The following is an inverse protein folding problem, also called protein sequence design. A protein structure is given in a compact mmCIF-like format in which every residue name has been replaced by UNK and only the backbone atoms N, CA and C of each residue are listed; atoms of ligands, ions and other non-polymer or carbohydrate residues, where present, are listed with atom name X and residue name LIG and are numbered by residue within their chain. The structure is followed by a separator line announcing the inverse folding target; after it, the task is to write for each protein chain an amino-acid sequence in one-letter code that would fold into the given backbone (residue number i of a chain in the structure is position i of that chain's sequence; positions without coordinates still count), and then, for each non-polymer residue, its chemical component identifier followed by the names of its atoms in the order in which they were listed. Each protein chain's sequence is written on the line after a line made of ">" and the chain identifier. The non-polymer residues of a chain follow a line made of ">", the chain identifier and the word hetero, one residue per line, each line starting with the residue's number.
data_IF_959504395589
#
_entry.id   IF_959504395589
#
_cell.length_a   1.000
_cell.length_b   1.000
_cell.length_c   1.000
_cell.angle_alpha   90.00
_cell.angle_beta   90.00
_cell.angle_gamma   90.00
#
_symmetry.space_group_name_H-M   'P 1'
#
loop_
_entity.id
_entity.type
_entity.pdbx_description
1 polymer ?
#
# COMPACT_ATOMS: atom_id res chain seq x y z
N UNK A 1 -17.46 -4.94 21.67
CA UNK A 1 -16.19 -4.42 21.12
C UNK A 1 -15.95 -5.62 20.19
N UNK A 2 -15.77 -5.49 19.06
CA UNK A 2 -15.34 -6.65 17.63
C UNK A 2 -13.86 -6.07 18.25
N UNK A 3 -12.94 -7.38 18.74
CA UNK A 3 -11.38 -7.29 18.50
C UNK A 3 -10.73 -7.57 17.13
N UNK A 4 -10.53 -7.00 16.92
CA UNK A 4 -9.32 -7.12 15.49
C UNK A 4 -8.08 -7.65 15.78
N UNK A 5 -8.08 -8.97 15.13
CA UNK A 5 -7.14 -9.62 15.17
C UNK A 5 -6.14 -8.64 14.73
N UNK A 6 -4.43 -8.88 15.13
CA UNK A 6 -3.65 -7.63 14.56
C UNK A 6 -2.47 -8.79 14.05
N UNK A 7 -1.84 -8.66 13.06
CA UNK A 7 -0.33 -9.04 12.75
C UNK A 7 0.21 -8.21 12.23
N UNK A 8 1.11 -7.94 12.95
CA UNK A 8 2.70 -7.29 13.06
C UNK A 8 3.37 -7.49 11.90
N UNK A 9 3.52 -6.98 10.59
CA UNK A 9 4.72 -7.08 9.60
C UNK A 9 6.32 -6.45 10.12
N UNK A 10 6.28 -5.41 10.85
CA UNK A 10 7.48 -4.68 11.30
C UNK A 10 7.66 -3.52 11.16
N UNK A 11 8.66 -2.82 11.05
CA UNK A 11 8.54 -1.26 11.35
C UNK A 11 8.84 -1.13 9.89
N UNK A 12 8.52 0.45 9.41
CA UNK A 12 9.31 1.11 7.78
C UNK A 12 10.57 0.68 7.32
N UNK A 13 10.43 0.27 6.42
CA UNK A 13 12.29 0.45 6.29
C UNK A 13 12.62 1.66 5.99
N UNK A 14 13.54 1.36 5.92
CA UNK A 14 14.33 2.85 5.98
C UNK A 14 14.27 3.68 4.10
N UNK A 15 14.27 3.34 3.60
CA UNK A 15 13.41 3.95 2.42
C UNK A 15 12.12 4.64 2.66
N UNK A 16 11.91 3.96 2.74
CA UNK A 16 10.10 4.91 3.43
C UNK A 16 10.32 5.98 3.93
N UNK A 17 10.94 5.32 5.01
CA UNK A 17 10.75 6.51 6.00
C UNK A 17 11.73 7.64 5.33
N UNK A 18 12.79 7.59 4.60
CA UNK A 18 13.52 8.27 3.79
C UNK A 18 12.39 9.43 2.67
N UNK A 19 11.66 8.39 2.29
CA UNK A 19 10.93 9.22 1.33
C UNK A 19 9.82 9.78 2.00
N UNK A 20 9.12 9.13 3.17
CA UNK A 20 8.19 10.42 3.83
C UNK A 20 8.66 11.75 4.38
N UNK A 21 9.82 11.63 4.51
CA UNK A 21 10.76 13.16 5.25
C UNK A 21 10.86 13.59 3.83
N UNK A 22 10.99 13.71 3.18
CA UNK A 22 11.36 14.29 1.66
C UNK A 22 10.04 15.23 1.26
N UNK A 23 8.73 14.54 1.85
CA UNK A 23 7.35 15.40 1.79
C UNK A 23 6.96 16.29 2.86
N UNK A 24 7.66 16.13 4.02
CA UNK A 24 7.38 16.39 5.44
C UNK A 24 6.95 15.46 6.25
N UNK A 25 6.67 14.18 6.15
CA UNK A 25 5.92 13.31 6.79
C UNK A 25 7.12 12.30 7.78
N UNK A 26 6.78 11.83 8.77
CA UNK A 26 7.33 11.20 9.96
C UNK A 26 6.88 10.27 9.88
N UNK A 27 7.67 8.75 9.79
CA UNK A 27 7.34 7.60 9.67
C UNK A 27 8.27 6.53 11.07
N UNK A 28 8.81 7.45 11.10
CA UNK A 28 9.96 6.61 11.93
C UNK A 28 9.66 5.76 13.81
N UNK A 29 8.32 6.38 14.09
CA UNK A 29 7.85 5.61 14.85
C UNK A 29 6.28 4.80 14.83
N UNK A 30 6.07 4.41 13.05
CA UNK A 30 5.09 3.72 12.81
C UNK A 30 5.39 2.30 12.94
N UNK A 31 4.44 1.36 13.17
CA UNK A 31 4.78 -0.12 12.68
C UNK A 31 3.52 -0.16 11.25
N UNK A 32 3.72 -1.19 10.87
CA UNK A 32 2.90 -2.11 9.07
C UNK A 32 2.29 -3.02 10.48
N UNK A 33 1.27 -3.09 10.00
CA UNK A 33 -0.19 -3.95 10.38
C UNK A 33 -0.93 -4.60 9.29
N UNK A 34 -1.09 -5.73 9.66
CA UNK A 34 -2.61 -6.59 8.45
C UNK A 34 -3.32 -6.66 9.94
N UNK A 35 -4.75 -6.54 9.29
CA UNK A 35 -5.70 -7.53 10.52
C UNK A 35 -6.70 -8.31 9.56
N UNK A 36 -7.46 -9.24 10.18
CA UNK A 36 -8.35 -10.54 9.69
C UNK A 36 -9.53 -8.88 9.12
N UNK A 37 -9.80 -8.38 9.49
CA UNK A 37 -10.76 -7.45 8.94
C UNK A 37 -10.44 -6.84 7.49
N UNK A 38 -9.14 -6.25 6.71
CA UNK A 38 -8.80 -5.94 5.98
C UNK A 38 -8.54 -7.44 5.12
N UNK A 39 -8.28 -8.48 5.54
CA UNK A 39 -7.87 -9.57 4.71
C UNK A 39 -9.91 -10.17 4.47
N UNK A 40 -10.13 -9.90 5.20
CA UNK A 40 -11.66 -10.54 4.72
C UNK A 40 -12.70 -9.19 3.83
N UNK A 41 -12.25 -7.71 3.91
CA UNK A 41 -12.74 -7.06 3.25
C UNK A 41 -12.42 -7.62 2.11
N UNK A 42 -10.89 -7.93 1.52
CA UNK A 42 -10.40 -8.15 0.12
C UNK A 42 -10.94 -9.06 -0.51
N UNK A 43 -10.63 -10.40 0.52
CA UNK A 43 -11.63 -11.57 -0.09
C UNK A 43 -13.32 -11.47 -0.33
N UNK A 44 -13.99 -10.83 0.24
CA UNK A 44 -15.18 -10.52 0.10
C UNK A 44 -15.52 -9.29 -0.93
N UNK A 45 -14.57 -8.14 -1.20
CA UNK A 45 -14.88 -7.69 -2.68
C UNK A 45 -13.91 -7.97 -3.53
N UNK A 46 -12.92 -8.76 -3.78
CA UNK A 46 -11.86 -8.99 -4.42
C UNK A 46 -11.27 -10.59 -4.58
N UNK A 47 -11.93 -11.08 -3.91
CA UNK A 47 -11.62 -12.37 -3.83
C UNK A 47 -12.51 -13.03 -5.33
N UNK A 48 -13.46 -12.65 -5.84
CA UNK A 48 -14.61 -13.30 -7.18
C UNK A 48 -13.89 -12.11 -8.28
N UNK A 49 -12.89 -13.08 -9.31
CA UNK A 49 -12.61 -11.59 -10.44
C UNK A 49 -11.55 -12.58 -10.95
N UNK A 50 -11.12 -12.02 -12.78
CA UNK A 50 -10.17 -13.16 -12.99
C UNK A 50 -9.05 -13.52 -12.63
N UNK A 51 -8.35 -11.90 -11.83
CA UNK A 51 -7.26 -12.14 -11.15
C UNK A 51 -7.69 -12.70 -9.76
N UNK A 52 -7.92 -13.73 -9.16
CA UNK A 52 -8.73 -13.96 -7.96
C UNK A 52 -7.31 -14.02 -6.87
N UNK A 53 -7.92 -13.05 -5.54
CA UNK A 53 -7.25 -13.05 -4.38
C UNK A 53 -7.01 -14.30 -3.36
N UNK A 54 -6.12 -15.00 -2.69
CA UNK A 54 -5.80 -15.82 -2.42
C UNK A 54 -5.59 -15.82 -0.44
N UNK A 55 -5.61 -16.48 0.43
CA UNK A 55 -4.59 -16.30 1.72
C UNK A 55 -3.16 -15.85 1.09
N UNK A 56 -2.57 -16.89 0.49
CA UNK A 56 -1.02 -17.00 0.14
C UNK A 56 -1.14 -15.62 -0.30
N UNK A 57 -1.71 -14.85 -0.66
CA UNK A 57 -1.36 -13.19 -1.49
C UNK A 57 -1.25 -12.23 -0.24
N UNK A 58 -1.48 -12.50 0.53
CA UNK A 58 -1.41 -11.87 1.96
C UNK A 58 -0.12 -12.06 2.31
N UNK A 59 0.65 -13.08 2.37
CA UNK A 59 2.06 -13.36 2.58
C UNK A 59 2.68 -12.97 2.18
N UNK A 60 2.35 -12.20 0.75
CA UNK A 60 3.39 -11.24 -0.14
C UNK A 60 3.47 -9.83 -0.01
N UNK A 61 2.16 -9.46 1.27
CA UNK A 61 2.68 -7.78 1.58
C UNK A 61 3.83 -7.35 2.49
N UNK A 62 4.63 -8.02 2.82
CA UNK A 62 5.83 -7.71 3.52
C UNK A 62 6.78 -7.52 2.47
N UNK A 63 6.60 -8.23 1.22
CA UNK A 63 7.65 -8.31 0.26
C UNK A 63 7.66 -7.09 -0.67
N UNK A 64 6.18 -6.70 -0.73
CA UNK A 64 5.49 -5.94 -1.70
C UNK A 64 6.00 -4.08 -1.04
N UNK A 65 5.68 -4.12 0.19
CA UNK A 65 6.33 -2.91 1.04
C UNK A 65 7.58 -3.07 1.19
N UNK A 66 8.62 -4.12 1.55
CA UNK A 66 10.00 -3.75 1.03
C UNK A 66 10.79 -3.57 0.22
N UNK A 67 9.98 -4.11 -1.02
CA UNK A 67 11.20 -3.98 -1.95
C UNK A 67 9.58 -3.87 -3.52
N UNK A 68 9.27 -2.58 -3.59
CA UNK A 68 8.00 -2.54 -4.50
C UNK A 68 8.95 -2.10 -5.66
N UNK A 69 8.27 -2.20 -7.06
CA UNK A 69 8.93 -1.66 -8.20
C UNK A 69 8.12 -0.51 -8.59
N UNK A 70 6.84 0.01 -7.95
CA UNK A 70 6.69 0.83 -8.18
C UNK A 70 5.55 1.69 -6.39
N UNK A 71 6.09 3.06 -5.89
CA UNK A 71 5.38 3.67 -4.80
C UNK A 71 5.04 5.14 -5.21
N UNK A 72 3.96 5.70 -4.43
CA UNK A 72 3.30 6.42 -4.08
C UNK A 72 2.98 6.90 -2.83
N UNK A 73 3.95 7.63 -2.52
CA UNK A 73 4.07 7.57 -0.77
C UNK A 73 3.42 9.44 -0.13
N UNK A 74 2.65 9.09 1.02
CA UNK A 74 1.66 10.03 1.04
C UNK A 74 0.21 10.69 0.68
N UNK A 75 -0.12 10.21 -0.16
CA UNK A 75 -1.62 10.07 -0.88
C UNK A 75 -2.84 10.52 0.21
N UNK A 76 -3.71 10.99 -0.55
CA UNK A 76 -4.67 11.78 0.40
C UNK A 76 -6.08 11.20 -0.14
N UNK A 77 -6.90 9.64 0.58
CA UNK A 77 -8.11 9.45 -0.02
C UNK A 77 -9.01 9.86 1.07
N UNK A 78 -10.27 10.47 0.78
CA UNK A 78 -11.25 10.45 1.29
C UNK A 78 -10.72 11.05 3.40
N UNK A 79 -9.19 12.23 2.97
CA UNK A 79 -8.81 12.71 4.04
C UNK A 79 -8.18 11.47 5.35
N UNK A 80 -7.88 10.15 4.52
CA UNK A 80 -6.66 9.16 4.94
C UNK A 80 -5.78 9.74 4.30
N UNK A 81 -4.50 9.47 4.87
CA UNK A 81 -3.22 9.69 4.54
C UNK A 81 -3.11 7.86 4.10
N UNK A 82 -2.85 7.61 2.74
CA UNK A 82 -2.40 6.49 2.09
C UNK A 82 -1.13 6.72 1.44
N UNK A 83 0.06 4.94 1.66
CA UNK A 83 0.52 4.82 0.88
C UNK A 83 0.19 3.43 -0.48
N UNK A 84 0.55 3.62 -1.65
CA UNK A 84 0.39 2.54 -2.54
C UNK A 84 1.56 2.47 -3.32
N UNK A 85 1.55 0.85 -3.17
CA UNK A 85 3.05 -0.21 -3.47
C UNK A 85 2.46 -0.97 -4.58
N UNK A 86 3.42 -1.09 -5.97
CA UNK A 86 3.12 -1.79 -6.87
C UNK A 86 4.27 -2.75 -7.10
N UNK A 87 4.14 -4.52 -7.35
CA UNK A 87 4.67 -5.04 -7.79
C UNK A 87 4.95 -6.32 -8.34
N UNK A 88 5.37 -5.84 -9.51
CA UNK A 88 5.64 -6.71 -10.54
C UNK A 88 6.11 -7.97 -10.81
N UNK A 89 5.31 -8.87 -11.29
CA UNK A 89 5.49 -10.32 -11.47
C UNK A 89 5.28 -10.75 -13.02
N UNK A 90 5.65 -12.09 -13.14
CA UNK A 90 5.40 -12.29 -14.91
C UNK A 90 4.26 -12.54 -14.72
N UNK A 91 3.65 -11.97 -15.66
CA UNK A 91 2.10 -11.87 -15.94
C UNK A 91 1.06 -11.14 -15.22
N UNK A 92 1.62 -9.94 -13.98
CA UNK A 92 0.75 -9.82 -12.93
C UNK A 92 1.61 -8.61 -12.17
N UNK A 93 0.94 -7.69 -11.74
CA UNK A 93 1.26 -6.90 -10.54
C UNK A 93 0.03 -6.89 -9.45
N UNK A 94 0.42 -6.45 -8.06
CA UNK A 94 0.17 -6.84 -7.33
C UNK A 94 0.38 -5.45 -6.80
N UNK A 95 -0.73 -4.73 -5.83
CA UNK A 95 -1.34 -3.55 -5.69
C UNK A 95 -1.70 -3.63 -4.31
N UNK A 96 -1.20 -3.02 -3.32
CA UNK A 96 -1.32 -3.01 -2.19
C UNK A 96 -1.05 -1.71 -1.64
N UNK A 97 -2.29 -0.88 -1.16
CA UNK A 97 -2.73 0.48 -0.30
C UNK A 97 -2.58 -0.01 1.18
N UNK A 98 -1.57 1.19 1.86
CA UNK A 98 -1.50 1.24 3.34
C UNK A 98 -2.15 2.13 3.69
N UNK A 99 -2.96 2.42 4.80
CA UNK A 99 -3.44 3.03 5.15
C UNK A 99 -3.12 4.05 6.33
N UNK A 100 -2.35 5.08 6.65
CA UNK A 100 -1.81 5.27 7.77
C UNK A 100 -2.16 6.09 8.94
N UNK A 101 -2.03 5.45 10.37
CA UNK A 101 -3.06 5.88 11.21
C UNK A 101 -2.07 6.55 12.28
N UNK A 102 -1.90 7.50 12.88
CA UNK A 102 -1.44 8.03 14.07
C UNK A 102 -2.35 7.83 14.86
N UNK A 103 -2.76 7.61 16.09
CA UNK A 103 -3.48 6.72 17.40
C UNK A 103 -4.10 8.20 17.57
N UNK A 104 -5.66 7.45 17.60
CA UNK A 104 -6.83 8.03 18.63
C UNK A 104 -8.01 7.69 17.95
N UNK A 105 -8.38 7.66 16.56
CA UNK A 105 -9.39 7.39 15.88
C UNK A 105 -9.63 6.37 15.42
N UNK A 106 -8.81 5.14 15.73
CA UNK A 106 -8.74 4.15 15.07
C UNK A 106 -9.47 2.76 15.21
N UNK A 107 -10.87 3.05 15.69
CA UNK A 107 -12.00 2.32 15.21
C UNK A 107 -12.78 2.04 14.17
N UNK A 108 -12.51 2.75 12.73
CA UNK A 108 -12.81 2.88 11.67
C UNK A 108 -11.62 2.67 10.53
N UNK A 109 -10.39 2.80 11.36
CA UNK A 109 -9.44 2.81 10.93
C UNK A 109 -8.50 1.83 9.34
N UNK A 110 -9.64 1.29 9.12
CA UNK A 110 -8.75 0.08 8.05
C UNK A 110 -9.92 -0.49 7.05
N UNK A 111 -10.90 0.66 6.82
CA UNK A 111 -11.85 0.47 5.30
C UNK A 111 -11.04 1.10 3.76
N UNK A 112 -9.32 1.58 4.33
CA UNK A 112 -9.24 1.93 2.76
C UNK A 112 -7.80 1.40 2.54
N UNK A 113 -7.60 0.55 3.49
CA UNK A 113 -6.19 -0.56 3.61
C UNK A 113 -6.94 -1.46 2.16
N UNK A 114 -6.15 -1.81 0.94
CA UNK A 114 -7.20 -2.85 0.22
C UNK A 114 -5.94 -3.44 -0.55
N UNK A 115 -6.20 -4.55 -1.66
CA UNK A 115 -5.19 -5.42 -2.18
C UNK A 115 -5.60 -5.71 -3.78
N UNK A 116 -5.28 -5.23 -4.85
CA UNK A 116 -5.34 -5.86 -5.88
C UNK A 116 -4.32 -6.87 -6.59
N UNK A 117 -4.82 -7.50 -7.66
CA UNK A 117 -3.75 -8.28 -8.85
C UNK A 117 -4.53 -7.41 -10.10
N UNK A 118 -3.54 -7.54 -10.88
CA UNK A 118 -4.07 -6.59 -12.11
C UNK A 118 -2.99 -6.63 -13.22
N UNK A 119 -3.05 -6.93 -14.46
CA UNK A 119 -1.80 -7.36 -15.49
C UNK A 119 -0.82 -6.05 -15.47
N UNK A 120 0.05 -6.51 -15.72
CA UNK A 120 1.52 -5.68 -15.56
C UNK A 120 1.00 -3.81 -16.32
N UNK A 121 1.58 -3.21 -15.65
CA UNK A 121 0.85 -1.35 -15.24
C UNK A 121 2.68 -1.20 -15.22
N UNK A 122 2.65 0.30 -15.99
CA UNK A 122 4.08 0.87 -15.79
C UNK A 122 3.19 2.37 -14.79
N UNK A 123 4.46 3.74 -14.35
CA UNK A 123 3.58 4.16 -13.43
C UNK A 123 2.88 5.00 -13.63
N UNK A 124 2.34 5.49 -15.18
CA UNK A 124 1.48 6.30 -15.59
C UNK A 124 -0.15 5.70 -15.18
N UNK A 125 0.09 4.54 -15.54
CA UNK A 125 -0.98 3.34 -15.89
C UNK A 125 -0.97 2.90 -13.63
N UNK A 126 -0.26 2.84 -12.95
CA UNK A 126 -0.64 2.93 -11.78
C UNK A 126 -0.54 3.97 -10.97
N UNK A 127 -0.43 5.36 -11.55
CA UNK A 127 -1.27 6.46 -11.12
C UNK A 127 -2.63 6.70 -11.07
N UNK A 128 -2.68 6.37 -12.20
CA UNK A 128 -4.52 5.92 -12.61
C UNK A 128 -5.45 5.34 -11.89
N UNK A 129 -4.35 3.95 -11.06
CA UNK A 129 -5.44 3.38 -10.81
C UNK A 129 -5.19 3.69 -8.73
N UNK A 130 -4.64 4.55 -8.69
CA UNK A 130 -4.71 5.18 -7.41
C UNK A 130 -5.39 6.20 -7.03
N UNK A 131 -5.32 6.75 -8.21
CA UNK A 131 -6.28 8.59 -8.07
C UNK A 131 -7.52 7.90 -8.32
N UNK A 132 -8.18 6.55 -8.46
CA UNK A 132 -9.10 5.94 -8.08
C UNK A 132 -10.54 7.35 -8.72
N UNK A 133 -10.73 7.50 -9.80
CA UNK A 133 -11.56 8.76 -10.37
C UNK A 133 -11.61 9.84 -9.48
N UNK A 134 -10.31 10.47 -9.26
CA UNK A 134 -9.76 11.68 -8.95
C UNK A 134 -10.50 11.69 -7.25
N UNK A 135 -10.48 10.49 -6.46
CA UNK A 135 -11.16 10.70 -5.42
C UNK A 135 -9.49 10.27 -4.11
N UNK A 136 -7.97 10.16 -5.19
CA UNK A 136 -7.64 10.40 -4.34
C UNK A 136 -6.48 11.65 -5.00
N UNK A 137 -6.18 12.17 -3.85
CA UNK A 137 -5.44 13.84 -4.08
C UNK A 137 -3.61 13.48 -4.22
N UNK A 138 -2.84 13.31 -5.00
CA UNK A 138 -1.62 13.19 -5.45
C UNK A 138 -0.48 13.96 -5.35
N UNK A 139 -0.89 15.39 -4.99
CA UNK A 139 -0.51 16.69 -4.98
C UNK A 139 0.78 17.40 -4.03
N UNK A 140 0.92 16.14 -3.12
CA UNK A 140 1.81 16.09 -2.59
C UNK A 140 2.72 14.92 -1.93
N UNK A 141 2.99 14.34 -3.10
CA UNK A 141 3.11 12.59 -3.12
C UNK A 141 4.89 12.50 -3.03
N UNK A 142 5.16 11.65 -2.64
CA UNK A 142 7.00 11.26 -3.59
C UNK A 142 6.14 10.02 -4.16
N UNK A 143 7.09 10.23 -5.27
CA UNK A 143 6.95 9.12 -6.35
C UNK A 143 8.56 8.23 -6.56
N UNK A 144 8.42 6.69 -6.44
CA UNK A 144 9.56 5.79 -6.97
C UNK A 144 9.51 5.11 -7.05
N UNK A 145 10.04 4.85 -8.18
CA UNK A 145 10.36 3.49 -9.32
C UNK A 145 11.65 3.02 -9.06
N UNK A 146 11.69 1.97 -8.57
CA UNK A 146 13.13 1.11 -8.32
C UNK A 146 13.63 0.50 -9.21
N UNK A 147 14.74 0.53 -9.47
CA UNK A 147 15.86 0.72 -10.26
C UNK A 147 16.60 -1.05 -9.62
N UNK A 148 16.23 -2.29 -10.24
CA UNK A 148 17.13 -3.48 -10.00
C UNK A 148 16.68 -3.76 -8.58
N UNK A 149 15.25 -3.56 -8.45
CA UNK A 149 14.96 -4.12 -7.11
C UNK A 149 15.10 -3.53 -5.69
N UNK A 150 15.41 -1.81 -5.39
CA UNK A 150 15.45 -1.43 -4.08
C UNK A 150 15.09 -0.41 -4.61
N UNK A 151 13.97 0.49 -4.07
CA UNK A 151 13.59 1.71 -3.99
C UNK A 151 14.11 2.61 -3.19
N UNK A 152 15.16 3.72 -3.99
CA UNK A 152 16.05 4.08 -3.57
C UNK A 152 17.74 4.31 -4.59
N UNK A 153 17.52 3.46 -5.24
CA UNK A 153 18.87 3.73 -6.73
C UNK A 153 17.90 5.36 -7.59
N UNK A 154 18.76 6.16 -7.20
CA UNK A 154 18.85 7.63 -8.18
C UNK A 154 18.41 6.53 -9.67
N UNK A 155 17.55 7.29 -10.08
CA UNK A 155 17.65 7.03 -11.78
C UNK A 155 18.50 8.28 -12.59
#
# INVERSE_FOLDING_TARGET
>A
MSFFNKETIGQPEKWLIEAAASIGLNYSGLIHEITDHFKNHVFKRHGQGVLSINEKDFDRIPEIIKTPDLAIIGAIREGALINAYAKMEPGATYIYFDEVLDSKRNKVLRSRTFYKIVKPIDMENFERIVTMNEITDLTKVRKVIATGGHPGGEA
#
